data_IF_275627440613
#
_entry.id   IF_275627440613
#
_cell.length_a   1.000
_cell.length_b   1.000
_cell.length_c   1.000
_cell.angle_alpha   90.00
_cell.angle_beta   90.00
_cell.angle_gamma   90.00
#
_symmetry.space_group_name_H-M   'P 1'
#
loop_
_entity.id
_entity.type
_entity.pdbx_description
1 polymer ?
#
# COMPACT_ATOMS: atom_id res chain seq x y z
N UNK A 1 -5.10 76.47 -20.81
CA UNK A 1 -4.10 76.63 -19.52
C UNK A 1 -4.50 75.08 -19.75
N UNK A 2 -4.31 73.76 -19.25
CA UNK A 2 -4.96 72.17 -19.57
C UNK A 2 -3.37 71.89 -18.49
N UNK A 3 -4.52 71.39 -17.54
CA UNK A 3 -3.53 69.87 -16.14
C UNK A 3 -3.62 68.81 -16.81
N UNK A 4 -2.02 68.22 -16.79
CA UNK A 4 -1.69 66.90 -17.37
C UNK A 4 -2.09 65.97 -15.98
N UNK A 5 -2.57 64.89 -16.60
CA UNK A 5 -3.18 64.20 -15.24
C UNK A 5 -1.85 62.87 -15.40
N UNK A 6 -1.08 62.50 -14.31
CA UNK A 6 -0.15 61.84 -13.98
C UNK A 6 -0.67 60.54 -14.12
N UNK A 7 -0.45 59.74 -14.65
CA UNK A 7 -0.86 57.96 -14.65
C UNK A 7 0.07 57.23 -13.54
N UNK A 8 -0.37 57.37 -12.42
CA UNK A 8 0.96 56.65 -11.25
C UNK A 8 0.45 55.07 -11.72
N UNK A 9 1.57 54.12 -12.28
CA UNK A 9 1.89 52.93 -12.34
C UNK A 9 2.12 52.04 -11.44
N UNK A 10 1.25 51.35 -10.77
CA UNK A 10 1.31 50.62 -9.44
C UNK A 10 2.12 49.33 -10.32
N UNK A 11 3.31 48.45 -9.95
CA UNK A 11 3.52 47.73 -9.88
C UNK A 11 3.58 46.56 -9.26
N UNK A 12 2.78 45.42 -9.84
CA UNK A 12 2.16 44.50 -9.47
C UNK A 12 3.08 43.14 -9.21
N UNK A 13 3.71 43.17 -8.01
CA UNK A 13 4.49 42.03 -7.52
C UNK A 13 3.72 40.73 -7.60
N UNK A 14 4.57 39.37 -8.39
CA UNK A 14 3.60 38.62 -8.57
C UNK A 14 4.12 38.00 -7.21
N UNK A 15 2.94 37.71 -6.62
CA UNK A 15 2.81 36.86 -5.82
C UNK A 15 3.66 35.08 -6.04
N UNK A 16 4.85 34.96 -5.35
CA UNK A 16 5.35 33.63 -4.91
C UNK A 16 4.18 32.41 -4.86
N UNK A 17 4.25 31.61 -5.75
CA UNK A 17 3.39 30.46 -5.32
C UNK A 17 4.47 29.61 -4.64
N UNK A 18 4.20 29.20 -3.57
CA UNK A 18 4.82 28.40 -2.20
C UNK A 18 4.69 26.82 -2.82
N UNK A 19 5.25 26.49 -3.73
CA UNK A 19 5.06 25.20 -4.36
C UNK A 19 5.57 23.75 -2.99
N UNK A 20 4.91 23.46 -1.96
CA UNK A 20 4.76 22.75 -0.88
C UNK A 20 5.32 21.20 -1.91
N UNK A 21 6.53 21.11 -1.51
CA UNK A 21 7.37 20.15 -1.80
C UNK A 21 6.51 18.75 -0.91
N UNK A 22 6.16 17.27 -1.39
CA UNK A 22 5.54 16.35 -1.29
C UNK A 22 6.40 16.07 -0.26
N UNK A 23 6.34 15.75 1.31
CA UNK A 23 6.57 15.39 2.39
C UNK A 23 6.94 14.13 2.16
N UNK A 24 7.73 13.52 2.19
CA UNK A 24 7.74 11.92 1.85
C UNK A 24 8.10 11.40 3.21
N UNK A 25 6.62 10.61 3.57
CA UNK A 25 6.72 10.09 5.13
C UNK A 25 7.06 8.88 4.56
N UNK A 26 7.85 8.25 6.02
CA UNK A 26 9.04 7.59 6.15
C UNK A 26 7.87 6.32 6.51
N UNK A 27 6.90 5.16 6.11
CA UNK A 27 6.07 4.13 6.64
C UNK A 27 6.79 3.15 8.17
N UNK A 28 7.05 3.55 8.78
CA UNK A 28 7.51 2.23 10.13
C UNK A 28 6.43 1.39 10.26
N UNK A 29 7.01 0.06 9.79
CA UNK A 29 6.25 -1.37 9.79
C UNK A 29 7.01 -1.93 10.99
N UNK A 30 5.58 -2.10 12.34
CA UNK A 30 6.24 -3.23 13.10
C UNK A 30 6.01 -4.44 12.79
N UNK A 31 6.67 -5.57 12.54
CA UNK A 31 6.49 -6.84 12.45
C UNK A 31 6.01 -7.80 13.62
N UNK A 32 5.52 -8.47 13.97
CA UNK A 32 4.70 -9.15 15.45
C UNK A 32 4.11 -10.64 14.58
N UNK A 33 3.70 -11.83 15.79
CA UNK A 33 3.20 -12.88 14.99
C UNK A 33 1.76 -12.94 14.52
N UNK A 34 1.09 -11.80 14.76
CA UNK A 34 -0.16 -11.23 13.92
C UNK A 34 0.24 -10.56 12.65
N UNK A 35 1.13 -10.58 12.20
CA UNK A 35 1.56 -9.99 11.19
C UNK A 35 2.27 -8.59 10.91
N UNK A 36 2.40 -7.63 10.00
CA UNK A 36 3.11 -6.88 9.93
C UNK A 36 2.40 -5.05 9.73
N UNK A 37 2.14 -3.98 10.99
CA UNK A 37 1.44 -3.15 10.96
C UNK A 37 2.23 -1.87 10.57
N UNK A 38 1.43 -0.95 9.86
CA UNK A 38 1.92 0.55 9.44
C UNK A 38 2.17 1.43 11.04
N UNK A 39 3.17 1.83 12.02
CA UNK A 39 3.28 2.23 13.04
C UNK A 39 3.15 4.10 12.72
N UNK A 40 3.15 4.48 11.36
CA UNK A 40 3.44 6.19 11.31
C UNK A 40 2.06 6.55 11.57
N UNK A 41 1.99 7.08 12.87
CA UNK A 41 1.26 8.44 13.44
C UNK A 41 1.54 9.95 12.71
N UNK A 42 1.74 9.76 11.93
CA UNK A 42 1.14 10.70 10.74
C UNK A 42 -0.32 10.98 10.93
N UNK A 43 -0.91 11.98 11.58
CA UNK A 43 -2.17 12.60 11.57
C UNK A 43 -3.23 11.67 10.09
N UNK A 44 -3.17 10.65 10.31
CA UNK A 44 -4.60 10.25 9.53
C UNK A 44 -5.36 11.09 8.67
N UNK A 45 -5.51 11.93 7.70
CA UNK A 45 -6.40 12.94 7.53
C UNK A 45 -7.78 13.01 8.26
N UNK A 46 -8.23 13.69 8.64
CA UNK A 46 -9.25 13.56 9.74
C UNK A 46 -10.54 13.35 8.69
N UNK A 47 -10.63 13.29 7.32
CA UNK A 47 -11.66 12.43 6.73
C UNK A 47 -10.79 11.53 5.54
N UNK A 48 -10.79 10.57 6.37
CA UNK A 48 -10.58 8.84 5.13
C UNK A 48 -12.25 9.31 4.73
N UNK A 49 -12.53 9.20 3.45
CA UNK A 49 -13.52 9.14 2.67
C UNK A 49 -13.97 7.45 2.03
N UNK A 50 -12.96 6.43 2.00
CA UNK A 50 -12.69 5.73 1.21
C UNK A 50 -12.08 4.51 2.30
N UNK A 51 -12.48 2.70 2.41
CA UNK A 51 -11.89 1.93 2.95
C UNK A 51 -10.53 1.85 2.04
N UNK A 52 -9.26 1.69 2.96
CA UNK A 52 -8.20 1.57 2.15
C UNK A 52 -7.32 -0.25 2.78
N UNK A 53 -6.58 -0.38 2.25
CA UNK A 53 -5.92 -1.72 2.06
C UNK A 53 -3.96 -1.19 2.68
N UNK A 54 -3.97 -1.21 3.74
CA UNK A 54 -2.30 -0.81 3.90
C UNK A 54 -1.20 -1.87 3.75
N UNK A 55 -1.60 -3.26 4.16
CA UNK A 55 -0.45 -4.32 3.86
C UNK A 55 -1.28 -5.26 3.83
N UNK A 56 -0.22 -6.31 2.93
CA UNK A 56 -0.33 -7.36 2.71
C UNK A 56 0.87 -7.98 3.16
N UNK A 57 0.42 -9.21 3.80
CA UNK A 57 1.66 -10.20 3.97
C UNK A 57 1.47 -10.94 4.15
N UNK A 58 2.49 -12.36 4.41
CA UNK A 58 2.44 -13.85 4.80
C UNK A 58 2.26 -14.14 6.05
N UNK A 59 2.14 -15.14 6.91
CA UNK A 59 2.13 -15.74 7.93
C UNK A 59 3.62 -16.78 7.48
N UNK A 60 3.79 -17.31 9.27
CA UNK A 60 5.09 -17.97 8.96
C UNK A 60 4.24 -19.47 8.34
N UNK A 61 3.33 -19.82 8.49
CA UNK A 61 2.58 -20.82 7.62
C UNK A 61 2.22 -20.60 6.22
N UNK A 62 2.53 -19.02 6.00
CA UNK A 62 2.35 -19.05 4.68
C UNK A 62 0.68 -18.06 4.68
N UNK A 63 0.24 -18.39 5.35
CA UNK A 63 -0.94 -17.33 5.19
C UNK A 63 -1.38 -16.01 4.73
N UNK A 64 -2.11 -16.02 3.85
CA UNK A 64 -2.47 -14.11 3.64
C UNK A 64 -2.93 -13.10 4.61
N UNK A 65 -1.88 -12.43 5.23
CA UNK A 65 -2.32 -11.56 6.11
C UNK A 65 -2.85 -9.80 4.86
N UNK A 66 -4.07 -9.65 5.91
CA UNK A 66 -4.34 -8.04 5.55
C UNK A 66 -4.54 -7.01 6.62
N UNK A 67 -4.05 -6.01 6.05
CA UNK A 67 -4.60 -4.68 6.97
C UNK A 67 -4.83 -3.55 6.91
N UNK A 68 -5.71 -2.74 7.39
CA UNK A 68 -6.27 -1.40 6.22
C UNK A 68 -7.00 -0.62 7.44
N UNK A 69 -7.28 0.24 6.75
CA UNK A 69 -7.96 1.69 7.64
C UNK A 69 -9.58 1.37 6.79
N UNK A 70 -10.78 1.78 7.43
CA UNK A 70 -12.09 1.93 7.85
C UNK A 70 -12.67 3.45 8.25
N UNK A 71 -13.67 4.05 7.96
CA UNK A 71 -14.17 5.06 8.23
C UNK A 71 -14.38 4.38 10.07
N UNK A 72 -14.81 5.47 10.72
CA UNK A 72 -14.68 5.40 12.35
C UNK A 72 -15.77 5.12 12.42
N UNK A 73 -17.27 4.82 11.32
CA UNK A 73 -18.42 4.23 11.67
C UNK A 73 -18.72 2.59 10.61
N UNK A 74 -17.63 2.64 10.10
CA UNK A 74 -17.75 0.88 9.23
C UNK A 74 -18.09 -0.17 11.03
N UNK A 75 -18.49 -1.02 10.69
CA UNK A 75 -19.29 -1.96 11.49
C UNK A 75 -18.20 -3.15 11.24
N UNK A 76 -17.94 -2.98 10.10
CA UNK A 76 -17.09 -4.51 9.33
C UNK A 76 -16.51 -4.21 7.65
N UNK A 77 -15.57 -4.89 7.63
CA UNK A 77 -15.40 -5.03 5.97
C UNK A 77 -15.48 -6.75 5.95
N UNK A 78 -15.97 -6.74 4.62
CA UNK A 78 -16.20 -8.21 3.94
C UNK A 78 -15.03 -8.00 2.53
N UNK A 79 -13.98 -9.07 2.66
CA UNK A 79 -13.04 -9.50 1.93
C UNK A 79 -13.68 -10.73 0.71
N UNK A 80 -13.27 -9.85 -0.87
CA UNK A 80 -13.85 -11.16 -1.40
C UNK A 80 -12.43 -11.13 -2.47
N UNK A 81 -12.51 -12.20 -3.62
CA UNK A 81 -11.50 -12.52 -4.24
C UNK A 81 -12.21 -13.21 -5.24
N UNK A 82 -11.91 -12.52 -6.95
CA UNK A 82 -12.88 -12.24 -7.67
C UNK A 82 -14.05 -12.17 -7.83
N UNK A 83 -15.00 -11.53 -7.00
CA UNK A 83 -15.99 -11.34 -6.46
C UNK A 83 -17.14 -12.62 -5.74
N UNK A 84 -16.42 -13.51 -5.18
CA UNK A 84 -15.83 -14.57 -4.29
C UNK A 84 -15.88 -14.00 -2.80
N UNK A 85 -17.05 -14.29 -1.80
CA UNK A 85 -16.71 -13.63 -0.48
C UNK A 85 -16.13 -14.86 0.38
N UNK A 86 -14.72 -14.11 0.77
CA UNK A 86 -13.92 -14.97 1.29
C UNK A 86 -13.90 -15.27 3.01
N UNK A 87 -14.22 -13.38 3.61
CA UNK A 87 -14.01 -13.56 5.23
C UNK A 87 -14.87 -11.92 5.64
N UNK A 88 -15.46 -11.71 6.54
CA UNK A 88 -15.53 -10.95 7.01
C UNK A 88 -14.96 -10.70 8.92
N UNK A 89 -14.21 -9.26 8.26
CA UNK A 89 -13.35 -8.66 9.81
C UNK A 89 -14.01 -7.79 10.11
N UNK A 90 -13.85 -7.29 11.43
CA UNK A 90 -14.31 -6.35 12.65
C UNK A 90 -13.58 -5.22 12.24
N UNK A 91 -13.96 -4.32 12.46
CA UNK A 91 -13.45 -3.01 12.53
C UNK A 91 -12.93 -2.56 13.35
N UNK A 92 -12.01 -2.06 14.40
CA UNK A 92 -11.68 -1.58 15.67
C UNK A 92 -11.96 -0.32 15.64
N UNK A 93 -12.02 0.25 16.92
CA UNK A 93 -12.88 1.98 17.62
C UNK A 93 -11.52 3.48 17.06
N UNK A 94 -11.06 2.82 16.64
CA UNK A 94 -9.43 3.34 15.55
C UNK A 94 -10.07 3.84 13.96
N UNK A 95 -11.06 2.86 13.37
CA UNK A 95 -10.89 2.47 12.17
C UNK A 95 -10.35 1.26 11.47
N UNK A 96 -9.39 0.62 12.25
CA UNK A 96 -8.34 0.16 11.96
C UNK A 96 -9.09 -1.41 11.63
N UNK A 97 -8.80 -2.62 10.42
CA UNK A 97 -9.23 -3.47 10.23
C UNK A 97 -7.83 -4.57 10.19
N UNK A 98 -7.65 -5.70 10.42
CA UNK A 98 -6.85 -7.17 9.98
C UNK A 98 -7.70 -8.51 9.92
N UNK A 99 -7.04 -9.42 9.12
CA UNK A 99 -7.23 -10.92 9.40
C UNK A 99 -6.76 -12.13 8.63
N UNK A 100 -6.53 -12.68 8.10
CA UNK A 100 -6.60 -13.88 7.58
C UNK A 100 -7.36 -14.02 6.29
N UNK A 101 -6.57 -14.28 5.10
CA UNK A 101 -7.41 -15.22 4.21
C UNK A 101 -7.15 -16.70 3.96
N UNK A 102 -8.22 -17.06 4.92
CA UNK A 102 -8.02 -18.58 5.00
C UNK A 102 -7.99 -19.03 3.35
N UNK A 103 -7.23 -20.41 2.76
CA UNK A 103 -7.22 -21.10 2.16
C UNK A 103 -7.46 -20.53 0.59
N UNK A 104 -6.71 -19.49 0.31
CA UNK A 104 -6.71 -18.70 -1.11
C UNK A 104 -5.11 -19.97 -1.30
N UNK A 105 -5.69 -19.93 -2.98
CA UNK A 105 -4.79 -21.04 -4.01
C UNK A 105 -3.62 -20.15 -4.57
N UNK A 106 -2.88 -20.53 -4.85
CA UNK A 106 -1.83 -19.88 -5.86
C UNK A 106 -2.12 -19.26 -6.77
N UNK A 107 -2.77 -17.86 -7.39
CA UNK A 107 -3.22 -17.29 -8.43
C UNK A 107 -2.99 -15.87 -8.43
N UNK A 108 -3.44 -14.94 -9.61
CA UNK A 108 -3.55 -13.51 -9.53
C UNK A 108 -5.30 -13.23 -9.73
N UNK A 109 -5.44 -12.77 -8.50
CA UNK A 109 -7.34 -12.01 -8.26
C UNK A 109 -7.80 -10.74 -8.36
N UNK A 110 -8.79 -10.63 -8.49
CA UNK A 110 -9.66 -9.03 -7.60
C UNK A 110 -9.74 -9.84 -6.46
N UNK A 111 -8.65 -8.49 -5.29
CA UNK A 111 -8.85 -8.59 -3.88
C UNK A 111 -9.62 -7.34 -4.24
N UNK A 112 -11.07 -7.74 -3.35
CA UNK A 112 -12.24 -6.37 -3.24
C UNK A 112 -12.51 -6.46 -1.75
N UNK A 113 -12.29 -5.05 -1.28
CA UNK A 113 -12.72 -4.87 0.38
C UNK A 113 -14.07 -3.85 0.11
N UNK A 114 -14.98 -4.49 0.44
CA UNK A 114 -16.26 -3.70 0.73
C UNK A 114 -16.39 -2.77 2.60
N UNK A 115 -16.51 -1.81 2.49
CA UNK A 115 -16.79 -1.40 3.53
C UNK A 115 -18.35 -1.59 4.25
N UNK A 116 -18.57 -1.81 5.37
CA UNK A 116 -20.16 -2.09 5.74
C UNK A 116 -20.48 -1.53 6.96
N UNK A 117 -21.69 -1.19 7.27
CA UNK A 117 -22.40 -0.46 8.31
C UNK A 117 -22.58 -0.87 9.31
N UNK A 118 -23.35 -0.38 10.39
CA UNK A 118 -24.19 -1.30 11.53
C UNK A 118 -25.39 -1.74 10.82
N UNK A 119 -25.97 -1.49 9.57
CA UNK A 119 -26.99 -1.52 8.93
C UNK A 119 -27.05 -2.47 8.02
N UNK A 120 -25.36 -3.31 7.75
CA UNK A 120 -25.07 -3.98 6.43
C UNK A 120 -25.08 -3.44 5.24
N UNK A 121 -25.23 -2.31 4.74
CA UNK A 121 -25.10 -1.11 3.34
C UNK A 121 -23.68 -1.32 3.33
N UNK A 122 -23.36 -1.20 2.09
CA UNK A 122 -22.11 -1.01 1.77
C UNK A 122 -21.88 0.55 1.68
N UNK A 123 -20.77 1.28 2.29
CA UNK A 123 -20.62 2.63 2.40
C UNK A 123 -18.95 2.90 1.86
N UNK A 124 -18.48 1.90 1.39
CA UNK A 124 -17.04 2.33 0.31
C UNK A 124 -16.64 0.82 -0.07
N UNK A 125 -15.78 1.09 -0.91
CA UNK A 125 -15.09 -0.37 -1.43
C UNK A 125 -13.65 0.10 -2.46
N UNK A 126 -12.64 -0.67 -2.01
CA UNK A 126 -11.27 -0.78 -2.68
C UNK A 126 -11.59 -2.07 -3.21
N UNK A 127 -10.60 -1.76 -4.96
CA UNK A 127 -10.40 -2.95 -5.61
C UNK A 127 -8.90 -2.82 -5.98
N UNK A 128 -8.18 -3.97 -5.84
CA UNK A 128 -6.67 -4.22 -6.49
C UNK A 128 -6.25 -5.36 -6.81
N UNK A 129 -5.63 -5.88 -8.66
CA UNK A 129 -4.90 -6.79 -8.32
C UNK A 129 -4.21 -7.32 -7.34
N UNK A 130 -4.33 -8.70 -6.98
CA UNK A 130 -3.52 -9.07 -6.05
C UNK A 130 -2.89 -10.25 -6.88
N UNK A 131 -1.61 -10.98 -6.10
CA UNK A 131 -1.07 -12.26 -6.53
C UNK A 131 -0.64 -13.32 -5.06
N UNK A 132 -1.59 -13.89 -5.27
CA UNK A 132 -0.91 -15.38 -3.77
C UNK A 132 0.44 -15.89 -4.66
N UNK A 133 1.45 -15.98 -3.63
CA UNK A 133 2.81 -16.16 -4.29
C UNK A 133 2.79 -18.06 -4.08
N UNK A 134 3.07 -18.41 -4.57
CA UNK A 134 3.33 -20.20 -4.40
C UNK A 134 4.41 -20.69 -2.57
N UNK A 135 4.32 -21.73 -2.30
CA UNK A 135 4.21 -21.56 -1.04
C UNK A 135 6.36 -21.73 -0.84
N UNK A 136 7.00 -22.45 -2.00
CA UNK A 136 8.09 -22.51 -2.14
C UNK A 136 8.71 -21.36 -2.22
N UNK A 137 8.17 -20.44 -2.64
CA UNK A 137 8.80 -19.15 -3.03
C UNK A 137 8.67 -18.23 -1.31
N UNK A 138 7.54 -18.52 -0.84
CA UNK A 138 7.01 -17.97 0.81
C UNK A 138 8.61 -18.44 1.56
N UNK A 139 8.47 -20.04 1.44
CA UNK A 139 9.89 -21.05 2.32
C UNK A 139 11.46 -20.27 1.93
N UNK A 140 11.37 -19.77 0.87
CA UNK A 140 13.13 -19.73 0.27
C UNK A 140 13.26 -18.23 0.75
N UNK A 141 12.43 -17.23 0.92
CA UNK A 141 12.49 -15.64 1.34
C UNK A 141 12.71 -15.83 3.14
N UNK A 142 11.59 -16.56 3.34
CA UNK A 142 11.95 -17.19 5.34
C UNK A 142 13.02 -17.41 5.67
N UNK A 143 13.52 -18.39 4.79
CA UNK A 143 14.93 -19.13 4.83
C UNK A 143 16.09 -18.49 5.20
N UNK A 144 16.21 -16.74 5.30
CA UNK A 144 17.19 -15.91 4.97
C UNK A 144 17.54 -15.68 6.23
N UNK A 145 16.55 -15.81 7.26
CA UNK A 145 16.29 -15.04 8.01
C UNK A 145 17.80 -15.09 9.52
N UNK A 146 18.48 -13.96 8.93
CA UNK A 146 19.62 -13.89 9.88
C UNK A 146 20.80 -12.78 9.36
N UNK A 147 20.05 -12.27 7.85
CA UNK A 147 21.45 -11.49 6.74
C UNK A 147 20.48 -10.16 7.05
N UNK A 148 20.93 -9.39 6.14
CA UNK A 148 19.35 -8.11 5.90
C UNK A 148 18.53 -8.39 4.64
N UNK A 149 17.58 -7.92 5.27
CA UNK A 149 16.33 -8.02 4.31
C UNK A 149 16.44 -7.91 3.39
N UNK A 150 16.59 -9.54 2.68
CA UNK A 150 16.90 -9.82 1.33
C UNK A 150 15.49 -10.01 0.06
N UNK A 151 14.48 -10.34 1.25
CA UNK A 151 12.94 -10.10 0.42
C UNK A 151 12.08 -9.32 0.72
N UNK A 152 11.34 -8.82 -0.22
CA UNK A 152 9.85 -7.75 -0.02
C UNK A 152 9.18 -8.43 -0.55
N UNK A 153 7.27 -8.54 0.19
CA UNK A 153 6.00 -8.63 -0.37
C UNK A 153 5.92 -7.37 -0.84
N UNK A 154 5.41 -6.76 -2.15
CA UNK A 154 5.16 -6.06 -2.84
C UNK A 154 3.24 -5.42 -2.25
N UNK A 155 3.27 -3.95 -1.93
CA UNK A 155 2.11 -3.66 -1.39
C UNK A 155 1.16 -2.92 -2.23
N UNK A 156 -0.01 -2.78 -2.43
CA UNK A 156 -1.12 -1.92 -3.54
C UNK A 156 -0.39 -0.20 -3.41
N UNK A 157 -0.17 -0.33 -4.42
CA UNK A 157 0.57 1.07 -5.57
C UNK A 157 2.12 1.18 -5.19
N UNK A 158 2.69 -0.32 -4.79
CA UNK A 158 4.11 0.02 -5.35
C UNK A 158 4.86 -0.18 -7.00
N UNK A 159 5.75 0.54 -7.12
CA UNK A 159 6.26 0.14 -7.86
C UNK A 159 7.95 -0.49 -8.06
N UNK A 160 8.45 -1.02 -8.77
CA UNK A 160 9.70 -1.47 -8.60
C UNK A 160 11.20 -0.30 -8.66
N UNK A 161 11.01 0.78 -9.06
CA UNK A 161 11.10 2.15 -8.75
C UNK A 161 11.47 2.32 -7.47
N UNK A 162 10.15 2.52 -7.31
CA UNK A 162 10.22 2.75 -5.57
C UNK A 162 10.23 1.85 -4.62
N UNK A 163 10.55 1.20 -4.57
CA UNK A 163 11.22 -0.23 -4.18
C UNK A 163 12.61 -0.05 -3.96
N UNK A 164 13.36 -0.27 -5.43
CA UNK A 164 14.71 0.39 -5.36
C UNK A 164 15.38 0.86 -4.46
N UNK A 165 14.54 2.63 -4.71
CA UNK A 165 14.55 3.43 -3.75
C UNK A 165 14.83 3.56 -2.45
N UNK A 166 13.77 2.51 -1.86
CA UNK A 166 13.73 2.26 -0.67
C UNK A 166 14.62 1.95 -0.19
N UNK A 167 15.25 0.86 -1.00
CA UNK A 167 16.23 -0.30 -0.63
C UNK A 167 17.51 0.40 -0.84
N UNK A 168 18.02 1.02 -1.93
CA UNK A 168 19.33 1.00 -2.54
C UNK A 168 19.61 2.78 -2.43
N UNK A 169 18.74 3.79 -1.82
CA UNK A 169 19.03 4.73 -2.02
C UNK A 169 18.21 5.60 -3.63
N UNK A 170 18.84 4.93 -4.49
CA UNK A 170 18.15 5.37 -5.88
C UNK A 170 17.45 4.35 -6.66
N UNK A 171 16.26 5.15 -6.97
CA UNK A 171 15.03 4.11 -7.85
C UNK A 171 15.59 4.03 -9.54
N UNK A 172 16.54 4.14 -9.86
CA UNK A 172 16.85 4.04 -10.99
C UNK A 172 17.43 2.36 -11.04
N UNK A 173 18.33 2.27 -9.73
CA UNK A 173 18.66 0.40 -9.43
C UNK A 173 17.22 -0.71 -9.51
N UNK A 174 16.26 -0.12 -9.95
CA UNK A 174 15.38 -1.05 -9.77
C UNK A 174 15.10 -2.30 -11.30
N UNK A 175 16.49 -1.98 -12.39
CA UNK A 175 17.06 -3.10 -12.91
C UNK A 175 17.49 -3.98 -12.16
N UNK A 176 18.22 -4.08 -10.95
CA UNK A 176 18.83 -5.18 -10.09
C UNK A 176 17.79 -6.15 -9.28
N UNK A 177 16.46 -5.09 -8.96
CA UNK A 177 15.55 -6.09 -8.60
C UNK A 177 15.01 -6.81 -9.58
N UNK A 178 14.98 -6.14 -10.81
CA UNK A 178 14.03 -6.86 -12.00
C UNK A 178 14.69 -7.45 -12.62
N UNK A 179 16.20 -7.89 -12.31
CA UNK A 179 17.07 -8.96 -12.63
C UNK A 179 17.37 -10.32 -12.02
N UNK A 180 16.99 -9.77 -10.61
CA UNK A 180 16.93 -11.02 -9.69
C UNK A 180 15.96 -12.03 -9.74
N UNK A 181 14.32 -10.88 -10.38
CA UNK A 181 13.34 -11.53 -10.15
C UNK A 181 13.18 -11.79 -11.50
N UNK A 182 13.56 -12.19 -12.75
CA UNK A 182 13.11 -12.27 -13.79
C UNK A 182 12.52 -13.33 -14.48
N UNK A 183 12.20 -14.59 -13.35
CA UNK A 183 11.54 -15.67 -13.43
C UNK A 183 10.08 -15.48 -12.92
N UNK A 184 9.80 -14.31 -12.29
CA UNK A 184 8.50 -13.91 -11.51
C UNK A 184 8.47 -12.71 -12.24
N UNK A 185 8.92 -12.04 -12.32
CA UNK A 185 8.06 -10.66 -13.05
C UNK A 185 8.59 -10.42 -14.66
N UNK A 186 7.32 -10.56 -15.80
CA UNK A 186 7.49 -10.43 -16.85
C UNK A 186 7.80 -9.24 -17.08
N UNK A 187 7.05 -8.31 -17.04
CA UNK A 187 7.27 -7.12 -17.30
C UNK A 187 7.14 -5.65 -15.96
N UNK A 188 8.31 -5.44 -16.23
CA UNK A 188 9.07 -4.56 -15.03
C UNK A 188 7.19 -3.35 -14.21
N UNK A 189 6.37 -2.86 -15.41
CA UNK A 189 5.50 -2.04 -14.93
C UNK A 189 4.50 -2.69 -14.57
N UNK A 190 4.59 -4.14 -14.25
CA UNK A 190 3.75 -4.69 -14.10
C UNK A 190 3.98 -6.19 -12.99
N UNK A 191 3.50 -4.90 -11.73
CA UNK A 191 3.85 -6.52 -10.42
C UNK A 191 2.49 -5.99 -9.37
N UNK A 192 2.35 -6.80 -8.97
CA UNK A 192 1.14 -7.30 -8.60
C UNK A 192 1.33 -7.13 -6.51
N UNK A 193 0.76 -6.40 -6.04
CA UNK A 193 0.57 -6.51 -4.37
C UNK A 193 -0.13 -7.75 -3.95
N UNK A 194 1.20 -8.35 -3.49
CA UNK A 194 1.22 -9.77 -2.38
C UNK A 194 2.19 -10.53 -3.21
N UNK A 195 3.04 -10.30 -4.50
CA UNK A 195 4.37 -10.62 -4.71
C UNK A 195 5.30 -10.46 -3.79
N UNK A 196 6.39 -11.68 -3.59
CA UNK A 196 7.70 -11.48 -2.96
C UNK A 196 8.53 -11.36 -3.99
N UNK A 197 9.35 -10.77 -3.84
CA UNK A 197 10.80 -9.85 -4.90
C UNK A 197 11.78 -10.31 -3.81
N UNK A 198 13.07 -10.85 -4.57
CA UNK A 198 14.32 -10.90 -3.75
C UNK A 198 15.12 -9.55 -4.00
N UNK A 199 15.76 -8.99 -2.58
CA UNK A 199 16.55 -7.79 -3.18
C UNK A 199 17.71 -8.13 -3.46
N UNK A 200 18.76 -7.95 -4.33
CA UNK A 200 20.22 -8.18 -4.15
C UNK A 200 20.43 -6.69 -3.38
N UNK A 201 22.13 -7.20 -2.87
CA UNK A 201 22.67 -6.54 -2.47
C UNK A 201 23.30 -5.21 -2.92
#
# INVERSE_FOLDING_TARGET
>A
SKPTAEVGEQAVEPAATVVEEPTVEVAILKSDQSGVEVINRSSAPEFMSNVEIDTISYSDEGDVLLSGRAQSKAASVRIYLDNTAITTLSVDTSGRWRGDLPDVDTGVYTLRVDEVDVQGDVTSRVETPFKREAPELLEAAAGESGAAVTAITVQTGATLWAIARDRYGDGTLFVRVFEANSETIKDPDLIYPGQVFDLPD
#
